data_IF_819880238270
#
_entry.id   IF_819880238270
#
_cell.length_a   1.000
_cell.length_b   1.000
_cell.length_c   1.000
_cell.angle_alpha   90.00
_cell.angle_beta   90.00
_cell.angle_gamma   90.00
#
_symmetry.space_group_name_H-M   'P 1'
#
loop_
_entity.id
_entity.type
_entity.pdbx_description
1 polymer ?
#
# COMPACT_ATOMS: atom_id res chain seq x y z
N UNK A 1 11.00 -44.50 -25.61
CA UNK A 1 10.43 -43.77 -25.92
C UNK A 1 9.95 -42.78 -24.81
N UNK A 2 10.69 -42.17 -23.90
CA UNK A 2 10.21 -41.83 -22.74
C UNK A 2 10.88 -41.07 -22.39
N UNK A 3 11.31 -39.65 -22.49
CA UNK A 3 11.33 -38.37 -21.85
C UNK A 3 10.96 -37.23 -22.20
N UNK A 4 9.71 -36.73 -21.88
CA UNK A 4 9.08 -35.48 -22.14
C UNK A 4 8.25 -35.29 -21.04
N UNK A 5 8.60 -35.71 -19.32
CA UNK A 5 7.94 -34.77 -18.55
C UNK A 5 8.60 -33.21 -18.24
N UNK A 6 8.74 -32.51 -18.68
CA UNK A 6 9.16 -31.09 -18.71
C UNK A 6 8.44 -30.79 -17.46
N UNK A 7 8.83 -30.54 -16.78
CA UNK A 7 8.42 -29.43 -15.26
C UNK A 7 7.50 -28.84 -15.57
N UNK A 8 6.56 -28.80 -15.40
CA UNK A 8 5.44 -27.40 -15.19
C UNK A 8 6.21 -26.38 -14.58
N UNK A 9 6.95 -25.94 -14.98
CA UNK A 9 7.32 -24.58 -13.93
C UNK A 9 5.83 -23.48 -14.30
N UNK A 10 5.28 -23.25 -13.26
CA UNK A 10 4.26 -21.73 -13.16
C UNK A 10 4.98 -20.98 -13.00
N UNK A 11 4.94 -20.01 -14.70
CA UNK A 11 5.59 -18.61 -14.44
C UNK A 11 4.84 -17.81 -13.56
N UNK A 12 5.69 -16.95 -12.65
CA UNK A 12 5.03 -16.13 -12.58
C UNK A 12 5.67 -14.84 -13.02
N UNK A 13 4.60 -13.89 -13.20
CA UNK A 13 5.22 -12.58 -13.83
C UNK A 13 4.95 -11.57 -12.99
N UNK A 14 5.68 -10.86 -12.36
CA UNK A 14 5.88 -10.03 -11.55
C UNK A 14 5.84 -8.70 -12.25
N UNK A 15 4.67 -7.01 -12.51
CA UNK A 15 5.02 -6.17 -13.28
C UNK A 15 5.36 -5.11 -12.53
N UNK A 16 6.63 -4.77 -12.50
CA UNK A 16 7.62 -4.10 -11.95
C UNK A 16 6.92 -2.74 -12.01
N UNK A 17 6.11 -2.36 -13.28
CA UNK A 17 5.38 -0.95 -13.46
C UNK A 17 4.09 -0.70 -12.71
N UNK A 18 3.86 -1.54 -12.49
CA UNK A 18 2.73 -1.77 -11.22
C UNK A 18 3.11 -1.23 -10.14
N UNK A 19 4.00 -2.11 -9.63
CA UNK A 19 5.07 -2.29 -8.15
C UNK A 19 5.52 -0.82 -7.79
N UNK A 20 5.99 -0.22 -8.90
CA UNK A 20 7.10 1.00 -8.62
C UNK A 20 6.79 2.35 -9.59
N UNK A 21 5.82 1.82 -10.46
CA UNK A 21 5.52 2.61 -11.48
C UNK A 21 5.42 4.45 -10.72
N UNK A 22 5.45 5.38 -11.36
CA UNK A 22 5.47 6.98 -11.44
C UNK A 22 3.97 7.23 -9.82
N UNK A 23 2.79 6.52 -10.52
CA UNK A 23 1.80 6.93 -9.73
C UNK A 23 1.81 6.28 -8.25
N UNK A 24 2.90 5.20 -7.92
CA UNK A 24 2.87 5.06 -6.59
C UNK A 24 3.82 6.32 -6.11
N UNK A 25 4.40 6.06 -6.76
CA UNK A 25 5.38 7.28 -5.96
C UNK A 25 5.14 8.82 -5.58
N UNK A 26 4.25 9.35 -6.43
CA UNK A 26 3.26 10.56 -6.04
C UNK A 26 2.50 9.98 -4.81
N UNK A 27 1.41 9.18 -5.01
CA UNK A 27 1.06 8.82 -3.82
C UNK A 27 2.05 8.35 -2.21
N UNK A 28 3.38 8.27 -2.35
CA UNK A 28 3.96 8.28 -1.33
C UNK A 28 4.59 9.79 -1.12
N UNK A 29 4.86 10.08 -2.22
CA UNK A 29 5.47 11.63 -1.83
C UNK A 29 4.06 12.72 -1.44
N UNK A 30 3.19 12.89 -2.22
CA UNK A 30 1.82 13.44 -1.66
C UNK A 30 1.83 13.42 0.04
N UNK A 31 1.60 12.30 -0.30
CA UNK A 31 1.38 12.04 1.62
C UNK A 31 2.07 12.10 2.44
N UNK A 32 3.59 12.03 2.26
CA UNK A 32 4.75 11.95 3.11
C UNK A 32 4.77 13.69 3.30
N UNK A 33 4.88 14.71 2.22
CA UNK A 33 4.76 15.83 2.29
C UNK A 33 3.68 16.49 3.48
N UNK A 34 2.26 16.13 3.04
CA UNK A 34 1.23 16.57 3.69
C UNK A 34 1.54 16.32 5.13
N UNK A 35 1.97 14.92 5.40
CA UNK A 35 2.46 14.51 6.86
C UNK A 35 3.41 15.03 7.50
N UNK A 36 4.60 15.34 6.70
CA UNK A 36 5.27 16.10 7.43
C UNK A 36 5.08 17.39 7.94
N UNK A 37 4.39 18.26 7.04
CA UNK A 37 3.64 19.46 7.21
C UNK A 37 3.50 19.31 8.76
N UNK A 38 1.90 18.38 8.52
CA UNK A 38 1.30 18.54 9.44
C UNK A 38 1.72 17.80 11.03
N UNK A 39 2.89 16.77 11.03
CA UNK A 39 3.59 16.80 11.92
C UNK A 39 4.62 17.63 12.76
N UNK A 40 4.83 18.83 12.07
CA UNK A 40 5.44 19.81 12.48
C UNK A 40 4.69 20.57 13.17
N UNK A 41 2.95 20.83 12.37
CA UNK A 41 2.64 22.01 13.29
C UNK A 41 1.67 21.07 14.47
N UNK A 42 1.96 19.74 14.38
CA UNK A 42 1.54 19.27 15.93
C UNK A 42 2.83 19.44 16.79
N UNK A 43 3.93 19.27 16.68
CA UNK A 43 4.75 19.92 17.25
C UNK A 43 4.81 21.07 17.50
N UNK A 44 4.53 22.08 16.96
CA UNK A 44 4.72 23.93 17.48
C UNK A 44 3.53 23.60 17.96
N UNK A 45 2.10 23.41 17.88
CA UNK A 45 1.27 24.11 18.33
C UNK A 45 0.68 22.98 19.75
N UNK A 46 1.47 21.90 20.05
CA UNK A 46 1.28 21.04 20.83
C UNK A 46 1.89 21.32 22.36
N UNK A 47 1.28 20.61 23.56
CA UNK A 47 2.20 20.55 24.66
C UNK A 47 2.68 19.25 24.80
N UNK A 48 3.83 19.47 25.13
CA UNK A 48 4.89 18.47 25.37
C UNK A 48 4.67 16.96 25.37
N UNK A 49 3.58 17.09 26.27
CA UNK A 49 3.08 15.62 27.21
C UNK A 49 1.92 15.47 25.86
N UNK A 50 1.94 16.01 24.97
CA UNK A 50 0.54 15.18 24.50
C UNK A 50 0.97 14.59 22.56
N UNK A 51 2.12 15.31 22.14
CA UNK A 51 2.49 15.32 21.09
C UNK A 51 2.86 13.57 20.86
N UNK A 52 2.83 12.48 21.21
CA UNK A 52 3.04 11.28 20.57
C UNK A 52 1.02 10.86 20.29
N UNK A 53 0.66 11.44 21.41
CA UNK A 53 -1.05 10.84 21.00
C UNK A 53 -1.37 11.52 19.84
N UNK A 54 -1.19 12.59 19.34
CA UNK A 54 -1.97 13.43 18.55
C UNK A 54 -0.82 13.26 17.31
N UNK A 55 0.36 12.66 17.40
CA UNK A 55 0.97 11.71 15.92
C UNK A 55 0.62 10.85 16.00
N UNK A 56 0.14 10.26 16.94
CA UNK A 56 -0.51 8.19 16.35
C UNK A 56 -2.24 9.00 15.94
N UNK A 57 -2.68 9.48 16.71
CA UNK A 57 -4.44 10.73 16.05
C UNK A 57 -4.53 10.87 14.74
N UNK A 58 -3.30 11.64 14.30
CA UNK A 58 -3.49 11.94 13.14
C UNK A 58 -2.94 11.04 12.10
N UNK A 59 -1.53 10.03 12.23
CA UNK A 59 -1.32 9.16 11.86
C UNK A 59 -2.57 7.96 11.41
N UNK A 60 -3.48 7.27 12.17
CA UNK A 60 -4.47 6.85 11.84
C UNK A 60 -5.33 7.85 10.86
N UNK A 61 -5.72 8.66 11.46
CA UNK A 61 -6.88 9.56 10.41
C UNK A 61 -6.72 10.03 8.87
N UNK A 62 -4.93 9.95 8.81
CA UNK A 62 -4.05 10.16 7.44
C UNK A 62 -4.27 8.79 6.70
N UNK A 63 -3.82 7.60 7.21
CA UNK A 63 -4.00 6.33 7.41
C UNK A 63 -5.56 6.23 6.39
N UNK A 64 -6.31 6.35 7.53
CA UNK A 64 -7.86 5.97 6.88
C UNK A 64 -8.28 6.79 5.54
N UNK A 65 -7.86 8.09 6.08
CA UNK A 65 -8.80 8.82 4.84
C UNK A 65 -7.57 8.28 3.41
N UNK A 66 -6.57 7.73 3.37
CA UNK A 66 -6.05 7.20 2.16
C UNK A 66 -6.33 5.86 1.92
N UNK A 67 -7.08 5.39 3.02
CA UNK A 67 -7.81 3.92 1.64
C UNK A 67 -9.15 4.08 2.10
N UNK A 68 -9.90 5.30 2.43
CA UNK A 68 -10.97 5.30 1.97
C UNK A 68 -10.76 6.30 0.43
N UNK A 69 -9.80 6.78 0.64
CA UNK A 69 -10.01 7.61 -0.88
C UNK A 69 -9.39 6.36 -2.26
N UNK A 70 -8.94 5.07 -1.91
CA UNK A 70 -8.65 4.05 -2.80
C UNK A 70 -10.18 3.40 -2.98
N UNK A 71 -10.82 3.17 -1.87
CA UNK A 71 -12.03 2.94 -1.83
C UNK A 71 -12.82 3.93 -2.63
N UNK A 72 -13.02 5.06 -2.73
CA UNK A 72 -13.80 6.25 -3.00
C UNK A 72 -13.23 6.20 -4.90
N UNK A 73 -12.22 5.71 -4.92
CA UNK A 73 -11.34 5.57 -7.01
C UNK A 73 -12.59 4.48 -6.96
N UNK A 74 -12.90 3.45 -6.72
CA UNK A 74 -13.80 2.26 -7.06
C UNK A 74 -14.93 2.91 -8.14
N UNK A 75 -15.31 3.84 -7.57
CA UNK A 75 -16.65 4.61 -7.90
C UNK A 75 -16.59 5.59 -8.74
N UNK A 76 -15.50 5.73 -9.17
CA UNK A 76 -15.22 7.08 -10.11
C UNK A 76 -14.68 6.20 -11.43
N UNK A 77 -15.35 6.68 -12.43
CA UNK A 77 -14.98 6.04 -13.84
C UNK A 77 -13.62 6.51 -14.24
N UNK A 78 -12.97 5.71 -14.99
CA UNK A 78 -11.41 5.79 -15.11
C UNK A 78 -10.62 5.57 -14.41
N UNK A 79 -11.02 5.58 -13.04
CA UNK A 79 -10.00 5.24 -12.10
C UNK A 79 -9.66 4.00 -11.60
N UNK A 80 -9.03 3.39 -10.91
CA UNK A 80 -8.70 1.79 -10.61
C UNK A 80 -8.92 2.14 -8.97
N UNK A 81 -9.58 1.50 -8.04
CA UNK A 81 -9.04 1.11 -6.49
C UNK A 81 -7.64 0.03 -6.47
N UNK A 82 -6.64 0.31 -6.03
CA UNK A 82 -5.27 -0.03 -5.90
C UNK A 82 -4.63 -0.37 -4.88
N UNK A 83 -4.96 -1.19 -4.24
CA UNK A 83 -3.76 -2.05 -2.76
C UNK A 83 -2.84 -0.90 -2.98
N UNK A 84 -2.07 -1.12 -3.96
CA UNK A 84 -0.95 -0.96 -3.69
C UNK A 84 -0.74 0.56 -3.85
N UNK A 85 -1.58 1.30 -3.81
CA UNK A 85 -1.45 3.05 -4.00
C UNK A 85 -1.84 3.12 -2.39
N UNK A 86 -2.89 2.78 -1.49
CA UNK A 86 -2.95 2.83 -0.13
C UNK A 86 -1.74 2.57 0.58
N UNK A 87 -1.31 1.29 0.24
CA UNK A 87 0.08 1.18 0.83
C UNK A 87 1.25 1.77 0.61
N UNK A 88 1.55 2.41 -0.71
CA UNK A 88 2.18 3.62 -1.06
C UNK A 88 1.87 5.04 -0.09
N UNK A 89 0.14 5.69 0.24
CA UNK A 89 0.12 6.54 1.08
C UNK A 89 0.59 5.94 1.97
N UNK A 90 0.46 4.85 2.83
CA UNK A 90 0.52 4.67 4.35
C UNK A 90 2.40 4.53 4.28
N UNK A 91 2.82 4.45 3.65
CA UNK A 91 4.69 4.49 4.04
C UNK A 91 5.06 5.87 3.94
N UNK A 92 3.92 6.92 2.76
CA UNK A 92 4.48 7.99 2.76
C UNK A 92 3.91 9.05 4.12
N UNK A 93 2.81 8.47 4.85
CA UNK A 93 2.41 8.85 5.67
C UNK A 93 3.30 8.50 7.13
N UNK A 94 3.87 7.61 7.10
CA UNK A 94 4.87 6.68 8.58
C UNK A 94 5.85 7.41 8.06
N UNK A 95 6.76 7.70 6.97
CA UNK A 95 7.96 8.41 6.98
C UNK A 95 8.01 9.88 7.00
N UNK A 96 6.98 10.69 6.76
CA UNK A 96 6.48 11.72 7.03
C UNK A 96 6.02 12.36 8.51
N UNK A 97 5.51 11.49 9.00
CA UNK A 97 5.62 11.65 10.20
C UNK A 97 6.62 11.35 11.24
N UNK A 98 7.45 10.45 10.89
CA UNK A 98 8.31 10.43 11.57
C UNK A 98 9.93 10.96 11.43
N UNK A 99 9.68 11.85 10.41
CA UNK A 99 11.11 13.07 10.49
C UNK A 99 10.50 14.09 11.77
N UNK A 100 9.73 14.74 11.53
CA UNK A 100 9.00 15.90 12.57
C UNK A 100 9.29 15.48 14.04
N UNK A 101 8.72 13.82 13.81
CA UNK A 101 9.10 13.09 15.41
C UNK A 101 10.37 13.39 16.05
N UNK A 102 10.97 12.83 14.94
CA UNK A 102 12.37 11.95 15.32
C UNK A 102 13.17 13.46 15.65
N UNK A 103 13.33 14.59 15.26
CA UNK A 103 13.71 15.66 15.23
C UNK A 103 13.10 16.37 17.18
N UNK A 104 12.29 16.12 16.63
CA UNK A 104 11.95 16.68 18.62
C UNK A 104 12.21 15.53 19.40
N UNK A 105 12.12 14.35 19.39
CA UNK A 105 13.05 13.53 20.40
C UNK A 105 14.67 13.78 20.29
N UNK A 106 15.42 14.05 18.65
CA UNK A 106 16.18 14.27 19.16
C UNK A 106 16.66 15.59 20.46
N UNK A 107 15.63 16.54 20.18
CA UNK A 107 15.66 17.86 21.05
C UNK A 107 15.78 17.24 22.56
N UNK A 108 14.86 16.61 22.53
CA UNK A 108 14.17 16.24 23.96
C UNK A 108 14.65 14.59 24.73
N UNK A 109 15.32 14.19 24.11
CA UNK A 109 16.29 12.95 24.62
C UNK A 109 14.96 11.67 25.24
N UNK A 110 14.03 11.47 24.23
CA UNK A 110 13.56 10.68 24.68
C UNK A 110 12.71 10.14 23.44
N UNK A 111 12.73 8.65 23.28
CA UNK A 111 12.31 7.58 22.20
C UNK A 111 10.79 6.88 22.69
N UNK A 112 9.53 7.16 22.12
CA UNK A 112 8.58 6.82 21.95
C UNK A 112 7.98 5.72 20.74
N UNK A 113 8.74 4.65 20.97
CA UNK A 113 8.73 3.58 19.55
C UNK A 113 7.20 2.74 19.71
N UNK A 114 6.73 2.12 21.11
CA UNK A 114 6.03 1.75 21.03
C UNK A 114 4.40 2.10 21.16
N UNK A 115 4.06 2.60 20.45
CA UNK A 115 2.88 3.08 20.18
C UNK A 115 1.74 2.89 19.09
N UNK A 116 2.65 2.22 18.09
CA UNK A 116 1.68 2.18 16.78
C UNK A 116 1.39 0.84 16.39
N UNK A 117 1.54 -0.22 17.42
CA UNK A 117 1.04 -1.16 17.07
C UNK A 117 -0.35 -1.71 17.45
N UNK A 118 -1.00 -0.74 18.14
CA UNK A 118 -2.82 -0.93 18.82
C UNK A 118 -3.64 -0.67 17.56
N UNK A 119 -3.23 0.62 17.01
CA UNK A 119 -3.95 1.26 15.37
C UNK A 119 -3.51 -0.53 14.57
N UNK A 120 -2.69 -1.01 14.40
CA UNK A 120 -2.61 -1.62 12.53
C UNK A 120 -3.52 -2.72 13.46
N UNK A 121 -4.11 -2.93 14.22
CA UNK A 121 -5.33 -4.52 14.63
C UNK A 121 -6.41 -3.61 13.41
N UNK A 122 -6.98 -2.42 13.55
CA UNK A 122 -7.97 -1.81 12.85
C UNK A 122 -7.61 -1.28 11.09
N UNK A 123 -6.48 -1.05 11.08
CA UNK A 123 -5.98 -1.17 9.96
C UNK A 123 -6.35 -2.01 8.85
N UNK A 124 -5.17 -3.57 9.30
CA UNK A 124 -5.20 -4.12 8.52
C UNK A 124 -6.24 -4.90 7.74
N UNK A 125 -7.44 -4.93 8.73
CA UNK A 125 -9.01 -5.51 7.88
C UNK A 125 -9.40 -4.55 6.70
N UNK A 126 -9.05 -3.42 7.02
CA UNK A 126 -9.37 -2.21 5.76
C UNK A 126 -8.43 -2.66 4.65
N UNK A 127 -6.89 -2.57 4.84
CA UNK A 127 -5.96 -3.10 3.59
C UNK A 127 -6.54 -4.39 3.49
N UNK A 128 -7.01 -5.52 4.03
CA UNK A 128 -6.62 -6.78 3.76
C UNK A 128 -8.11 -6.95 2.81
N UNK A 129 -9.65 -5.79 2.87
CA UNK A 129 -10.58 -5.71 2.27
C UNK A 129 -10.15 -4.94 1.10
N UNK A 130 -9.72 -4.13 0.79
CA UNK A 130 -8.87 -3.05 -0.14
C UNK A 130 -8.09 -4.34 -0.88
N UNK A 131 -7.29 -5.45 -0.34
CA UNK A 131 -6.78 -6.33 -1.46
C UNK A 131 -7.57 -6.71 -2.33
N UNK A 132 -8.86 -7.44 -1.36
CA UNK A 132 -9.93 -7.83 -1.95
C UNK A 132 -10.76 -6.94 -3.43
N UNK A 133 -10.49 -6.09 -2.89
CA UNK A 133 -11.34 -5.17 -4.32
C UNK A 133 -10.19 -4.61 -5.31
N UNK A 134 -8.62 -5.02 -5.38
CA UNK A 134 -7.63 -4.50 -6.06
C UNK A 134 -7.94 -4.67 -7.34
N UNK A 135 -8.13 -4.17 -8.25
CA UNK A 135 -8.88 -3.94 -9.55
C UNK A 135 -7.62 -4.30 -10.56
N UNK A 136 -6.22 -3.91 -10.07
CA UNK A 136 -4.94 -4.37 -10.57
C UNK A 136 -3.95 -4.89 -10.09
N UNK A 137 -4.09 -6.59 -10.42
CA UNK A 137 -3.52 -7.33 -10.17
C UNK A 137 -1.86 -7.20 -10.11
N UNK A 138 -0.98 -7.08 -9.44
CA UNK A 138 0.29 -6.91 -9.65
C UNK A 138 0.97 -8.10 -10.05
N UNK A 139 0.36 -9.39 -9.30
CA UNK A 139 1.15 -10.78 -9.63
C UNK A 139 0.15 -12.00 -10.65
N UNK A 140 0.68 -11.64 -11.86
CA UNK A 140 -0.24 -12.88 -12.93
C UNK A 140 0.39 -13.96 -12.97
N UNK A 141 -0.26 -14.91 -12.57
CA UNK A 141 -0.33 -16.43 -13.06
C UNK A 141 -0.62 -16.77 -14.02
N UNK A 142 0.48 -17.07 -15.07
CA UNK A 142 0.32 -17.00 -16.26
C UNK A 142 -0.06 -18.77 -16.22
N UNK A 143 -1.38 -19.19 -16.73
CA UNK A 143 -1.35 -21.00 -16.55
C UNK A 143 -1.21 -20.72 -18.13
N UNK A 144 -0.22 -21.91 -18.36
CA UNK A 144 0.60 -22.52 -19.76
C UNK A 144 -0.94 -23.45 -20.38
N UNK A 145 -2.34 -23.81 -19.08
CA UNK A 145 -3.03 -24.49 -19.51
C UNK A 145 -5.09 -23.82 -20.67
N UNK A 146 -4.41 -22.84 -20.49
CA UNK A 146 -6.10 -21.76 -20.96
C UNK A 146 -5.63 -21.75 -22.47
N UNK A 147 -4.45 -21.72 -22.91
CA UNK A 147 -3.90 -21.79 -24.20
C UNK A 147 -4.03 -22.91 -24.92
N UNK A 148 -3.29 -23.60 -24.29
CA UNK A 148 -2.97 -25.38 -24.83
C UNK A 148 -4.55 -26.22 -24.72
N UNK A 149 -5.39 -25.88 -23.93
CA UNK A 149 -6.83 -26.25 -24.04
C UNK A 149 -7.66 -25.41 -25.11
N UNK A 150 -8.04 -24.00 -25.95
CA UNK A 150 -7.84 -23.61 -26.94
C UNK A 150 -7.25 -24.41 -28.21
N UNK A 151 -6.10 -24.43 -27.81
CA UNK A 151 -5.37 -25.38 -29.22
C UNK A 151 -5.68 -26.48 -29.29
N UNK A 152 -5.86 -27.10 -28.28
CA UNK A 152 -7.10 -28.86 -28.56
C UNK A 152 -8.03 -28.49 -28.88
N UNK A 153 -8.87 -28.14 -28.09
CA UNK A 153 -9.85 -27.53 -29.00
C UNK A 153 -10.22 -27.13 -30.49
N UNK A 154 -9.60 -25.90 -30.70
CA UNK A 154 -9.13 -25.72 -32.29
C UNK A 154 -8.71 -27.27 -33.46
N UNK A 155 -7.56 -27.55 -32.20
CA UNK A 155 -7.27 -28.86 -33.14
C UNK A 155 -8.35 -30.38 -33.66
N UNK A 156 -8.95 -30.31 -32.31
CA UNK A 156 -10.26 -31.49 -32.77
C UNK A 156 -11.65 -30.77 -33.65
N UNK A 157 -11.64 -29.65 -33.47
CA UNK A 157 -12.52 -29.34 -34.40
C UNK A 157 -12.22 -28.88 -35.85
N UNK A 158 -11.19 -29.27 -36.35
CA UNK A 158 -10.60 -29.38 -37.43
C UNK A 158 -10.74 -30.71 -38.02
#
# INVERSE_FOLDING_TARGET
>A
MAKLLGERVMEMLLDYQIIFGLDKQIHFLSYGVISIILGFLIILISGEQHINRRIKSMWIALVTVGIVEEYRQYMVPNRSAEFLDAVANMFGITLGLAIPLTLWVMLKNQLPIKQFVLPSIILVPLLVGLLYFNERPFLTIVEPLQDNLRNLVAYVGL
#
